data_IF_135452382321
#
_entry.id   IF_135452382321
#
_cell.length_a   1.000
_cell.length_b   1.000
_cell.length_c   1.000
_cell.angle_alpha   90.00
_cell.angle_beta   90.00
_cell.angle_gamma   90.00
#
_symmetry.space_group_name_H-M   'P 1'
#
loop_
_entity.id
_entity.type
_entity.pdbx_description
1 polymer ?
#
# COMPACT_ATOMS: atom_id res chain seq x y z
N UNK A 1 4.78 19.88 8.30
CA UNK A 1 3.55 19.28 8.00
C UNK A 1 3.74 18.05 7.46
N UNK A 2 2.34 17.03 8.56
CA UNK A 2 2.23 16.00 8.02
C UNK A 2 1.39 16.04 6.20
N UNK A 3 1.83 15.37 5.43
CA UNK A 3 1.13 14.83 4.18
C UNK A 3 -0.41 14.37 4.64
N UNK A 4 -1.11 14.93 3.79
CA UNK A 4 -2.88 14.60 4.50
C UNK A 4 -2.66 13.99 3.58
N UNK A 5 -3.36 12.50 3.96
CA UNK A 5 -3.69 11.39 3.37
C UNK A 5 -4.98 11.77 3.33
N UNK A 6 -5.83 11.32 2.57
CA UNK A 6 -7.37 10.91 2.55
C UNK A 6 -7.79 9.65 2.59
N UNK A 7 -8.28 9.51 3.58
CA UNK A 7 -8.87 8.13 4.26
C UNK A 7 -10.01 7.61 2.92
N UNK A 8 -9.90 6.08 1.88
CA UNK A 8 -10.75 5.85 1.51
C UNK A 8 -10.90 4.32 1.46
N UNK A 9 -12.07 3.78 1.23
CA UNK A 9 -12.41 2.42 1.94
C UNK A 9 -11.60 1.62 0.01
N UNK A 10 -10.99 -0.07 0.49
CA UNK A 10 -10.52 -0.48 -0.32
C UNK A 10 -11.28 -0.90 -1.84
N UNK A 11 -12.36 -0.83 -1.24
CA UNK A 11 -13.58 -0.82 -2.62
C UNK A 11 -12.97 0.10 -3.81
N UNK A 12 -12.77 1.16 -3.51
CA UNK A 12 -12.44 2.57 -4.42
C UNK A 12 -11.02 2.55 -4.75
N UNK A 13 -10.13 1.62 -4.62
CA UNK A 13 -9.16 0.99 -5.15
C UNK A 13 -9.01 0.84 -6.61
N UNK A 14 -10.05 0.11 -6.75
CA UNK A 14 -10.29 -0.68 -8.09
C UNK A 14 -10.74 0.84 -9.00
N UNK A 15 -11.06 1.66 -8.60
CA UNK A 15 -11.31 2.86 -9.91
C UNK A 15 -9.93 3.81 -10.32
N UNK A 16 -9.03 3.93 -9.82
CA UNK A 16 -8.21 4.71 -9.13
C UNK A 16 -6.88 4.65 -10.16
N UNK A 17 -6.22 4.91 -10.37
CA UNK A 17 -5.02 5.30 -11.70
C UNK A 17 -3.79 5.09 -10.96
N UNK A 18 -2.70 4.52 -11.35
CA UNK A 18 -1.38 4.27 -10.57
C UNK A 18 -0.63 4.62 -12.09
N UNK A 19 0.34 6.29 -11.84
CA UNK A 19 1.06 5.92 -12.65
C UNK A 19 2.47 5.14 -12.54
N UNK A 20 3.30 5.13 -13.45
CA UNK A 20 4.47 3.72 -13.35
C UNK A 20 5.97 4.58 -12.68
N UNK A 21 6.00 6.10 -12.09
CA UNK A 21 6.99 6.23 -11.48
C UNK A 21 6.59 5.91 -9.56
N UNK A 22 7.64 5.66 -9.50
CA UNK A 22 8.28 5.05 -7.69
C UNK A 22 7.35 6.66 -6.78
N UNK A 23 6.80 6.56 -6.07
CA UNK A 23 6.77 7.67 -4.76
C UNK A 23 7.92 7.92 -3.85
N UNK A 24 8.87 7.06 -3.88
CA UNK A 24 10.06 6.97 -3.65
C UNK A 24 11.25 7.19 -4.45
N UNK A 25 12.35 8.46 -4.48
CA UNK A 25 12.97 8.97 -4.94
C UNK A 25 14.88 7.84 -4.10
N UNK A 26 14.22 7.50 -3.09
CA UNK A 26 15.47 6.68 -1.80
C UNK A 26 15.40 5.19 -2.47
N UNK A 27 16.57 4.52 -2.23
CA UNK A 27 16.65 2.90 -2.24
C UNK A 27 16.58 2.47 -1.39
N UNK A 28 17.31 3.29 -0.17
CA UNK A 28 16.74 2.46 1.62
C UNK A 28 15.53 2.81 1.89
N UNK A 29 14.35 4.09 1.79
CA UNK A 29 13.59 4.08 1.85
C UNK A 29 12.19 2.69 1.11
N UNK A 30 12.80 2.50 -0.14
CA UNK A 30 12.12 1.28 -1.27
C UNK A 30 12.18 -0.38 -0.12
N UNK A 31 13.66 -0.37 0.53
CA UNK A 31 13.40 -1.17 0.65
C UNK A 31 13.09 -1.36 2.31
N UNK A 32 13.13 -0.56 2.69
CA UNK A 32 12.18 -0.40 4.17
C UNK A 32 10.78 -0.44 3.64
N UNK A 33 10.51 -0.31 2.81
CA UNK A 33 8.85 -0.14 2.29
C UNK A 33 8.85 -1.84 2.06
N UNK A 34 9.49 -2.53 1.30
CA UNK A 34 9.30 -3.48 0.99
C UNK A 34 9.22 -5.07 2.21
N UNK A 35 10.15 -4.22 3.46
CA UNK A 35 10.25 -5.21 4.42
C UNK A 35 8.89 -5.06 5.62
N UNK A 36 8.52 -3.90 5.16
CA UNK A 36 7.63 -3.44 5.95
C UNK A 36 6.22 -4.12 5.64
N UNK A 37 6.20 -3.94 4.14
CA UNK A 37 4.84 -5.28 3.40
C UNK A 37 5.23 -6.45 3.77
N UNK A 38 6.40 -7.14 3.86
CA UNK A 38 6.73 -8.52 4.27
C UNK A 38 6.14 -8.74 5.64
N UNK A 39 6.05 -7.66 6.26
CA UNK A 39 5.71 -7.84 7.87
C UNK A 39 4.39 -8.02 8.00
N UNK A 40 4.09 -7.00 7.21
CA UNK A 40 2.38 -6.55 6.58
C UNK A 40 1.57 -7.96 6.34
N UNK A 41 2.43 -8.45 4.85
CA UNK A 41 1.45 -9.72 4.92
C UNK A 41 1.70 -11.52 6.03
N UNK A 42 2.71 -11.19 6.97
CA UNK A 42 2.30 -12.03 7.54
C UNK A 42 1.64 -11.74 8.90
N UNK A 43 1.21 -10.57 9.30
CA UNK A 43 0.19 -10.30 10.23
C UNK A 43 -1.00 -10.71 9.62
N UNK A 44 -1.06 -10.19 8.44
CA UNK A 44 -2.20 -10.52 7.83
C UNK A 44 -3.08 -11.84 7.63
N UNK A 45 -2.01 -12.53 7.42
CA UNK A 45 -2.07 -14.04 7.48
C UNK A 45 -2.10 -14.85 9.06
N UNK A 46 -1.20 -14.49 9.83
CA UNK A 46 -1.33 -15.53 11.29
C UNK A 46 -2.60 -14.61 11.91
N UNK A 47 -2.96 -13.19 11.79
CA UNK A 47 -3.84 -12.62 13.05
C UNK A 47 -4.64 -11.63 12.30
N UNK A 48 -5.00 -11.70 11.00
CA UNK A 48 -5.94 -11.01 10.14
C UNK A 48 -6.20 -9.65 10.49
N UNK A 49 -4.81 -8.59 11.21
CA UNK A 49 -5.06 -7.79 11.48
C UNK A 49 -4.84 -6.79 10.33
N UNK A 50 -5.91 -5.72 10.56
CA UNK A 50 -6.01 -5.07 9.92
C UNK A 50 -4.71 -3.64 10.24
N UNK A 51 -3.99 -3.18 9.19
CA UNK A 51 -3.29 -2.33 8.48
C UNK A 51 -3.04 -1.10 7.96
N UNK A 52 -2.72 0.15 7.63
CA UNK A 52 -3.05 1.14 7.43
C UNK A 52 -1.54 1.15 6.45
N UNK A 53 -2.22 1.20 5.11
CA UNK A 53 -1.48 1.45 3.44
C UNK A 53 -1.27 2.83 3.05
N UNK A 54 -0.45 3.48 3.02
CA UNK A 54 -0.25 4.75 2.57
C UNK A 54 0.32 4.62 1.14
N UNK A 55 -0.89 5.50 0.42
CA UNK A 55 -0.20 5.34 -1.16
C UNK A 55 -0.35 6.89 -1.74
N UNK A 56 -0.34 6.78 -3.04
CA UNK A 56 -0.67 7.89 -4.09
C UNK A 56 -0.94 7.14 -5.27
N UNK A 57 -2.22 7.75 -5.85
CA UNK A 57 -2.16 7.70 -7.31
C UNK A 57 -2.36 8.71 -8.27
N UNK A 58 -2.45 8.81 -9.04
CA UNK A 58 -2.30 10.08 -10.21
C UNK A 58 -3.01 11.14 -9.57
N UNK A 59 -4.00 11.68 -8.29
CA UNK A 59 -4.34 12.56 -8.19
C UNK A 59 -4.20 13.21 -6.77
N UNK A 60 -4.04 12.18 -6.18
CA UNK A 60 -3.90 12.72 -4.53
C UNK A 60 -3.40 11.73 -3.76
N UNK A 61 -2.54 11.79 -2.57
CA UNK A 61 -2.37 10.63 -0.91
C UNK A 61 -3.37 10.04 -0.63
N UNK A 62 -3.30 8.84 -0.17
CA UNK A 62 -4.66 7.92 0.05
C UNK A 62 -4.19 6.90 0.91
N UNK A 63 -4.97 6.83 2.64
CA UNK A 63 -4.58 5.81 2.64
C UNK A 63 -5.89 4.76 3.26
N UNK A 64 -5.33 3.42 2.89
CA UNK A 64 -6.90 2.80 3.44
C UNK A 64 -6.04 1.60 4.65
N UNK A 65 -7.13 1.30 5.10
CA UNK A 65 -7.10 0.35 6.48
C UNK A 65 -7.50 -1.13 6.11
N UNK A 66 -6.76 -1.53 5.80
CA UNK A 66 -7.25 -3.26 5.17
C UNK A 66 -6.22 -4.24 5.71
N UNK A 67 -6.30 -5.59 5.13
CA UNK A 67 -5.80 -7.17 5.68
C UNK A 67 -4.74 -6.99 4.34
N UNK A 68 -3.60 -7.42 4.61
CA UNK A 68 -2.72 -7.95 3.12
C UNK A 68 -2.95 -9.12 3.09
N UNK A 69 -3.30 -9.57 2.22
CA UNK A 69 -3.87 -11.37 1.55
C UNK A 69 -2.36 -11.46 0.92
N UNK A 70 -1.68 -11.10 0.28
CA UNK A 70 -0.74 -11.68 -0.59
C UNK A 70 0.35 -10.36 -1.16
N UNK A 71 1.69 -10.67 -1.43
CA UNK A 71 2.69 -9.67 -1.93
C UNK A 71 3.46 -10.05 -3.59
N UNK A 72 3.18 -9.87 -4.72
CA UNK A 72 3.61 -10.04 -5.54
C UNK A 72 4.91 -9.12 -5.74
N UNK A 73 5.80 -9.45 -7.17
CA UNK A 73 6.93 -9.06 -7.30
C UNK A 73 6.46 -7.12 -7.53
N UNK A 74 5.25 -6.73 -7.80
CA UNK A 74 4.72 -5.31 -8.15
C UNK A 74 4.11 -4.90 -7.21
N UNK A 75 3.24 -5.66 -6.77
CA UNK A 75 2.04 -5.27 -6.13
C UNK A 75 1.77 -5.89 -4.79
N UNK A 76 0.60 -5.20 -4.03
CA UNK A 76 0.59 -5.78 -2.91
C UNK A 76 -1.16 -6.04 -2.71
N UNK A 77 -1.79 -7.42 -2.68
CA UNK A 77 -2.60 -7.62 -2.77
C UNK A 77 -3.91 -7.70 -1.45
N UNK A 78 -4.83 -7.23 -1.13
CA UNK A 78 -5.39 -6.84 -0.25
C UNK A 78 -6.96 -7.62 -0.52
N UNK A 79 -7.40 -7.54 0.94
CA UNK A 79 -8.29 -8.45 0.96
C UNK A 79 -9.72 -8.83 -0.43
N UNK A 80 -10.24 -9.05 -0.83
CA UNK A 80 -11.18 -9.50 -2.00
C UNK A 80 -10.20 -8.70 -3.20
N UNK A 81 -9.18 -8.92 -3.51
CA UNK A 81 -8.44 -9.17 -4.51
C UNK A 81 -8.01 -8.13 -5.10
N UNK A 82 -8.07 -6.55 -4.54
CA UNK A 82 -7.80 -5.57 -4.74
C UNK A 82 -6.42 -5.37 -4.90
N UNK A 83 -5.55 -4.69 -5.91
CA UNK A 83 -4.47 -4.37 -6.09
C UNK A 83 -4.06 -3.32 -5.64
N UNK A 84 -2.74 -2.56 -5.18
CA UNK A 84 -2.32 -1.98 -5.52
C UNK A 84 -0.91 -1.77 -5.94
N UNK A 85 0.19 -0.76 -6.58
CA UNK A 85 1.10 -1.21 -7.04
C UNK A 85 2.01 -0.97 -5.97
N UNK A 86 3.49 -1.83 -5.90
CA UNK A 86 4.31 -1.56 -4.89
C UNK A 86 4.65 -0.16 -4.66
N UNK A 87 5.46 0.33 -5.96
CA UNK A 87 5.94 1.65 -6.43
C UNK A 87 5.55 2.97 -6.41
N UNK A 88 3.54 2.88 -5.57
CA UNK A 88 2.76 3.48 -5.16
C UNK A 88 2.52 3.79 -3.96
N UNK A 89 3.08 3.31 -3.15
CA UNK A 89 3.06 2.90 -1.81
C UNK A 89 4.39 3.86 -1.22
N UNK A 90 3.90 4.54 -0.01
CA UNK A 90 5.15 5.10 0.84
C UNK A 90 5.66 4.29 2.15
N UNK A 91 4.61 3.49 2.91
CA UNK A 91 4.52 2.44 3.78
C UNK A 91 3.62 1.93 4.35
N UNK A 92 3.78 1.11 5.65
CA UNK A 92 2.38 0.57 6.17
C UNK A 92 2.62 0.39 7.34
N UNK A 93 1.60 0.53 7.80
CA UNK A 93 1.58 -0.38 9.41
C UNK A 93 0.04 -0.52 10.54
#
# INVERSE_FOLDING_TARGET
MIPKFETIEKESISMLKFPQSDVLDDREAQNLRASELNRALLLGNLEHSKIRIYFEDSDSKKVVETTVWGLTDNRVILKKGIGIPINRIYKSF
#
